data_IF_100639864630
#
_entry.id   IF_100639864630
#
_cell.length_a   1.000
_cell.length_b   1.000
_cell.length_c   1.000
_cell.angle_alpha   90.00
_cell.angle_beta   90.00
_cell.angle_gamma   90.00
#
_symmetry.space_group_name_H-M   'P 1'
#
loop_
_entity.id
_entity.type
_entity.pdbx_description
1 polymer ?
#
# COMPACT_ATOMS: atom_id res chain seq x y z
N UNK A 1 -16.90 -64.77 -42.08
CA UNK A 1 -16.09 -64.22 -40.57
C UNK A 1 -15.07 -64.68 -40.16
N UNK A 2 -13.64 -65.35 -40.41
CA UNK A 2 -12.39 -65.16 -39.91
C UNK A 2 -11.49 -64.12 -40.08
N UNK A 3 -11.87 -63.27 -41.69
CA UNK A 3 -10.66 -62.43 -42.38
C UNK A 3 -11.55 -61.03 -41.50
N UNK A 4 -12.91 -61.18 -41.17
CA UNK A 4 -13.09 -59.79 -40.35
C UNK A 4 -12.61 -59.14 -39.23
N UNK A 5 -12.80 -60.18 -38.48
CA UNK A 5 -12.27 -60.55 -36.90
C UNK A 5 -11.34 -60.16 -36.87
N UNK A 6 -9.55 -60.57 -38.11
CA UNK A 6 -8.85 -60.62 -38.07
C UNK A 6 -8.66 -58.53 -38.30
N UNK A 7 -9.22 -58.24 -39.17
CA UNK A 7 -9.18 -56.75 -39.90
C UNK A 7 -9.45 -55.57 -38.67
N UNK A 8 -10.44 -55.95 -37.71
CA UNK A 8 -10.52 -55.30 -36.72
C UNK A 8 -9.91 -55.35 -35.99
N UNK A 9 -9.40 -56.47 -34.92
CA UNK A 9 -8.44 -56.66 -34.18
C UNK A 9 -6.83 -55.78 -34.35
N UNK A 10 -6.53 -55.59 -35.87
CA UNK A 10 -5.81 -54.66 -36.60
C UNK A 10 -5.94 -53.38 -36.19
N UNK A 11 -7.03 -53.45 -36.49
CA UNK A 11 -7.54 -51.53 -36.72
C UNK A 11 -7.55 -51.01 -35.16
N UNK A 12 -7.90 -51.96 -34.15
CA UNK A 12 -8.09 -52.02 -32.56
C UNK A 12 -7.11 -51.83 -32.10
N UNK A 13 -5.71 -52.99 -32.50
CA UNK A 13 -4.58 -52.48 -32.08
C UNK A 13 -3.66 -50.57 -32.70
N UNK A 14 -3.90 -51.06 -33.66
CA UNK A 14 -3.15 -49.61 -34.89
C UNK A 14 -3.40 -48.11 -33.81
N UNK A 15 -5.22 -48.00 -33.22
CA UNK A 15 -5.39 -47.41 -32.86
C UNK A 15 -5.37 -46.96 -30.95
N UNK A 16 -5.10 -48.39 -30.67
CA UNK A 16 -4.36 -48.54 -29.40
C UNK A 16 -2.95 -48.14 -29.18
N UNK A 17 -2.19 -48.29 -30.44
CA UNK A 17 -0.61 -48.10 -30.00
C UNK A 17 -0.73 -46.53 -31.16
N UNK A 18 -1.77 -45.63 -31.41
CA UNK A 18 -1.84 -44.46 -31.62
C UNK A 18 -1.90 -43.67 -30.72
N UNK A 19 -3.34 -44.46 -30.14
CA UNK A 19 -3.27 -43.39 -28.08
C UNK A 19 -2.15 -43.72 -27.00
N UNK A 20 -1.17 -44.65 -27.28
CA UNK A 20 -0.44 -44.77 -26.40
C UNK A 20 0.71 -43.76 -26.54
N UNK A 21 1.14 -43.83 -28.17
CA UNK A 21 2.43 -42.60 -28.77
C UNK A 21 1.71 -41.36 -28.36
N UNK A 22 0.31 -40.82 -28.39
CA UNK A 22 -0.12 -39.49 -28.35
C UNK A 22 0.06 -39.15 -26.92
N UNK A 23 0.02 -39.84 -25.79
CA UNK A 23 -0.19 -40.01 -24.46
C UNK A 23 1.84 -39.91 -24.05
N UNK A 24 2.11 -40.53 -24.62
CA UNK A 24 3.60 -40.45 -24.52
C UNK A 24 3.92 -39.22 -25.41
N UNK A 25 3.75 -38.45 -26.09
CA UNK A 25 4.02 -37.20 -26.83
C UNK A 25 3.76 -35.86 -26.19
N UNK A 26 2.31 -36.64 -25.18
CA UNK A 26 1.76 -35.25 -24.19
C UNK A 26 2.54 -35.32 -22.95
N UNK A 27 3.63 -36.27 -22.29
CA UNK A 27 4.15 -36.08 -21.42
C UNK A 27 5.45 -35.59 -21.71
N UNK A 28 5.63 -34.87 -22.59
CA UNK A 28 7.09 -34.02 -22.71
C UNK A 28 7.00 -32.81 -23.07
N UNK A 29 5.91 -31.95 -22.86
CA UNK A 29 5.69 -30.52 -22.14
C UNK A 29 6.10 -30.31 -21.12
N UNK A 30 7.94 -30.25 -20.85
CA UNK A 30 8.22 -30.12 -19.60
C UNK A 30 7.92 -28.63 -19.23
N UNK A 31 7.28 -28.45 -18.14
CA UNK A 31 7.22 -27.06 -17.78
C UNK A 31 8.91 -26.45 -18.04
N UNK A 32 8.41 -25.52 -19.21
CA UNK A 32 9.92 -24.49 -19.19
C UNK A 32 9.22 -23.83 -18.31
N UNK A 33 10.02 -23.44 -17.07
CA UNK A 33 10.04 -22.56 -16.05
C UNK A 33 11.05 -21.05 -16.77
N UNK A 34 10.38 -20.03 -16.80
CA UNK A 34 10.80 -19.21 -18.10
C UNK A 34 12.37 -18.75 -16.98
N UNK A 35 13.06 -18.48 -17.99
CA UNK A 35 14.60 -18.01 -16.84
C UNK A 35 14.75 -16.81 -16.26
N UNK A 36 15.01 -17.00 -15.01
CA UNK A 36 14.84 -16.34 -13.60
C UNK A 36 15.50 -14.69 -14.61
N UNK A 37 14.50 -13.74 -13.96
CA UNK A 37 15.07 -12.60 -14.42
C UNK A 37 16.57 -12.14 -14.33
N UNK A 38 17.36 -11.73 -15.98
CA UNK A 38 19.13 -11.87 -15.38
C UNK A 38 18.81 -10.62 -14.16
N UNK A 39 19.80 -10.63 -12.94
CA UNK A 39 19.90 -10.05 -11.94
C UNK A 39 19.98 -8.86 -12.87
N UNK A 40 19.53 -7.67 -12.46
CA UNK A 40 19.59 -5.77 -12.68
C UNK A 40 20.60 -6.14 -12.44
N UNK A 41 21.36 -4.73 -13.19
CA UNK A 41 22.98 -4.42 -13.19
C UNK A 41 22.69 -3.21 -12.10
N UNK A 42 23.41 -3.16 -10.70
CA UNK A 42 23.31 -2.37 -9.25
C UNK A 42 23.05 -0.81 -10.03
N UNK A 43 21.61 -0.20 -9.64
CA UNK A 43 21.33 0.63 -9.93
C UNK A 43 22.01 1.56 -9.74
N UNK A 44 22.92 2.97 -10.21
CA UNK A 44 23.87 3.62 -8.97
C UNK A 44 22.76 4.58 -8.23
N UNK A 45 23.18 4.92 -7.22
CA UNK A 45 22.05 5.71 -6.09
C UNK A 45 22.49 7.22 -6.82
N UNK A 46 21.27 8.14 -6.83
CA UNK A 46 21.56 9.33 -7.09
C UNK A 46 22.26 10.32 -6.15
N UNK A 47 22.66 11.25 -6.32
CA UNK A 47 23.20 12.41 -4.86
C UNK A 47 22.60 12.47 -3.92
N UNK A 48 21.31 12.76 -3.95
CA UNK A 48 20.32 13.03 -2.64
C UNK A 48 20.06 11.33 -1.99
N UNK A 49 20.70 10.51 -2.50
CA UNK A 49 20.67 9.37 -1.61
C UNK A 49 22.28 8.89 -1.18
N UNK A 50 23.22 9.14 -1.87
CA UNK A 50 24.44 8.58 -1.64
C UNK A 50 24.81 9.70 -0.34
N UNK A 51 24.33 10.71 -0.47
CA UNK A 51 24.59 11.84 0.78
C UNK A 51 24.70 11.00 2.55
N UNK A 52 23.34 10.40 2.22
CA UNK A 52 22.75 9.57 3.54
C UNK A 52 23.85 7.88 3.49
N UNK A 53 25.54 8.08 4.05
CA UNK A 53 26.26 7.14 4.39
C UNK A 53 26.17 7.02 5.87
N UNK A 54 26.60 7.91 6.40
CA UNK A 54 25.56 7.04 7.74
C UNK A 54 24.91 7.91 8.58
N UNK A 55 24.08 7.93 10.00
CA UNK A 55 22.82 8.18 10.48
C UNK A 55 22.76 9.42 10.26
N UNK A 56 21.91 10.28 9.82
CA UNK A 56 21.64 12.13 9.84
C UNK A 56 21.27 11.61 11.44
N UNK A 57 21.32 13.68 12.05
CA UNK A 57 20.38 13.92 13.11
C UNK A 57 19.77 14.68 12.22
N UNK A 58 18.23 15.25 12.53
CA UNK A 58 17.24 15.36 12.28
C UNK A 58 16.86 16.34 13.35
N UNK A 59 15.51 17.57 12.67
CA UNK A 59 14.91 18.60 13.38
C UNK A 59 13.80 17.70 13.11
N UNK A 60 12.89 17.65 14.64
CA UNK A 60 11.05 17.76 15.12
C UNK A 60 10.41 18.30 15.73
N UNK A 61 9.85 18.93 15.44
CA UNK A 61 8.77 19.63 15.78
C UNK A 61 7.68 18.69 16.31
N UNK A 62 7.02 19.58 17.58
CA UNK A 62 6.53 18.44 18.61
C UNK A 62 5.44 19.24 18.50
N UNK A 63 4.31 19.10 17.84
CA UNK A 63 2.60 19.93 17.35
C UNK A 63 2.06 20.58 18.57
N UNK A 64 2.26 19.61 19.98
CA UNK A 64 1.26 19.63 20.74
C UNK A 64 1.95 20.59 22.30
N UNK A 65 3.37 20.90 21.63
CA UNK A 65 3.76 22.07 22.34
C UNK A 65 4.91 23.58 21.56
N UNK A 66 4.57 23.06 20.57
CA UNK A 66 5.52 24.22 19.61
C UNK A 66 6.85 23.52 19.73
N UNK A 67 7.38 22.66 20.71
CA UNK A 67 8.93 22.82 20.90
C UNK A 67 9.49 22.21 19.74
N UNK A 68 10.81 22.37 19.42
CA UNK A 68 11.99 21.67 18.42
C UNK A 68 13.15 20.59 18.75
N UNK A 69 12.92 19.85 19.02
CA UNK A 69 14.47 19.39 19.44
C UNK A 69 15.23 18.27 18.17
N UNK A 70 16.54 18.45 18.32
CA UNK A 70 17.29 17.22 17.73
C UNK A 70 17.32 15.98 18.14
N UNK A 71 17.10 15.15 16.66
CA UNK A 71 17.03 13.57 17.01
C UNK A 71 17.76 13.00 15.99
N UNK A 72 18.42 11.98 16.46
CA UNK A 72 18.85 11.03 15.73
C UNK A 72 18.01 9.96 14.84
N UNK A 73 18.16 10.00 13.68
CA UNK A 73 16.98 9.45 12.66
C UNK A 73 16.57 8.20 13.14
N UNK A 74 16.93 7.36 13.61
CA UNK A 74 16.79 5.91 14.07
C UNK A 74 16.17 5.73 15.68
N UNK A 75 16.31 6.91 16.07
CA UNK A 75 15.13 7.23 17.76
C UNK A 75 14.22 7.65 17.51
N UNK A 76 14.30 8.24 16.15
CA UNK A 76 12.65 9.32 15.48
C UNK A 76 11.91 8.00 15.08
N UNK A 77 12.11 7.18 14.55
CA UNK A 77 11.80 6.19 13.48
C UNK A 77 11.17 5.11 14.43
N UNK A 78 11.69 4.97 16.07
CA UNK A 78 11.23 4.02 16.77
C UNK A 78 9.52 4.77 17.51
N UNK A 79 9.78 5.99 17.75
CA UNK A 79 8.62 6.76 17.55
C UNK A 79 7.69 6.36 16.77
N UNK A 80 7.60 6.52 15.21
CA UNK A 80 7.22 6.69 14.66
C UNK A 80 6.58 5.05 14.22
N UNK A 81 7.34 3.89 14.17
CA UNK A 81 7.07 2.74 14.11
C UNK A 81 5.62 2.27 15.51
N UNK A 82 6.06 2.79 16.70
CA UNK A 82 5.10 2.69 17.51
C UNK A 82 3.90 2.95 17.69
N UNK A 83 3.75 4.94 17.21
CA UNK A 83 3.08 5.37 16.45
C UNK A 83 1.74 4.42 15.68
N UNK A 84 2.52 4.22 14.54
CA UNK A 84 1.77 3.42 13.24
C UNK A 84 0.85 2.65 12.99
N UNK A 85 1.92 1.49 13.69
CA UNK A 85 1.48 -0.18 13.86
C UNK A 85 1.61 -0.70 15.30
N UNK A 86 2.38 -0.42 16.39
CA UNK A 86 2.87 -0.61 17.61
C UNK A 86 2.83 -1.83 18.05
N UNK A 87 3.65 -2.12 18.94
CA UNK A 87 3.94 -3.62 19.53
C UNK A 87 3.40 -5.01 18.95
N UNK A 88 2.16 -5.04 18.93
CA UNK A 88 1.37 -6.09 18.79
C UNK A 88 1.09 -6.82 17.21
N UNK A 89 2.03 -6.10 16.70
CA UNK A 89 2.49 -6.48 15.07
C UNK A 89 3.92 -7.52 15.26
N UNK A 90 3.88 -8.97 13.87
CA UNK A 90 4.91 -9.71 14.44
C UNK A 90 6.56 -8.88 13.78
N UNK A 91 7.67 -9.32 14.54
CA UNK A 91 8.82 -8.58 14.45
C UNK A 91 8.85 -8.38 12.43
N UNK A 92 8.80 -8.94 12.09
CA UNK A 92 9.23 -9.04 10.43
C UNK A 92 7.91 -8.03 9.81
N UNK A 93 7.18 -7.50 10.44
CA UNK A 93 6.12 -6.61 9.60
C UNK A 93 6.80 -4.88 10.64
N UNK A 94 7.20 -4.97 11.98
CA UNK A 94 7.55 -4.15 12.61
C UNK A 94 8.89 -3.92 11.92
N UNK A 95 9.79 -4.59 11.78
CA UNK A 95 10.57 -4.44 10.57
C UNK A 95 10.50 -3.97 9.21
N UNK A 96 9.81 -4.21 8.47
CA UNK A 96 9.21 -3.70 7.19
C UNK A 96 8.50 -2.21 7.26
N UNK A 97 7.88 -2.25 8.84
CA UNK A 97 7.32 -0.93 8.63
C UNK A 97 8.03 0.39 9.01
N UNK A 98 9.64 -0.11 9.92
CA UNK A 98 10.64 0.50 9.98
C UNK A 98 11.22 1.19 8.52
N UNK A 99 12.13 0.04 7.66
CA UNK A 99 12.24 0.56 6.54
C UNK A 99 11.79 1.40 5.37
N UNK A 100 10.17 1.39 5.78
CA UNK A 100 9.32 2.26 4.65
C UNK A 100 9.18 3.07 5.42
N UNK A 101 9.49 3.62 6.98
CA UNK A 101 9.48 4.82 7.37
C UNK A 101 10.50 5.18 7.32
N UNK A 102 11.23 5.12 7.52
CA UNK A 102 12.86 5.21 6.81
C UNK A 102 12.92 6.36 6.03
N UNK A 103 12.54 5.07 4.90
CA UNK A 103 12.60 5.63 3.59
C UNK A 103 11.22 6.49 3.12
N UNK A 104 10.61 6.63 3.45
CA UNK A 104 9.29 7.90 3.79
C UNK A 104 9.97 9.60 4.05
N UNK A 105 10.39 8.93 5.85
CA UNK A 105 10.73 10.41 6.07
C UNK A 105 12.16 10.81 5.55
N UNK A 106 13.46 10.37 4.71
CA UNK A 106 13.67 10.54 3.47
C UNK A 106 13.74 11.17 2.70
N UNK A 107 12.53 10.41 1.86
CA UNK A 107 12.24 11.32 0.71
C UNK A 107 11.26 12.19 1.18
N UNK A 108 10.89 12.54 2.29
CA UNK A 108 9.50 13.73 2.84
C UNK A 108 10.84 14.83 2.73
N UNK A 109 12.20 14.63 3.26
CA UNK A 109 13.16 15.51 3.45
C UNK A 109 13.89 15.97 2.19
N UNK A 110 14.02 15.45 1.42
CA UNK A 110 14.58 15.73 0.26
C UNK A 110 14.08 16.23 -0.95
N UNK A 111 12.60 15.79 -1.39
CA UNK A 111 11.91 16.30 -2.66
C UNK A 111 10.45 17.08 -1.82
N UNK A 112 10.19 17.28 -0.63
CA UNK A 112 9.38 18.34 0.14
C UNK A 112 9.65 19.08 0.98
N UNK A 113 11.29 19.22 1.46
CA UNK A 113 11.94 19.67 2.57
C UNK A 113 11.59 19.63 3.52
N UNK A 114 10.67 18.63 3.86
CA UNK A 114 10.13 17.94 5.01
C UNK A 114 8.98 19.56 5.98
N UNK A 115 9.46 19.26 6.52
CA UNK A 115 8.14 20.35 7.13
C UNK A 115 8.88 22.07 7.44
N UNK A 116 9.96 22.13 6.74
CA UNK A 116 10.93 23.51 6.89
C UNK A 116 10.28 24.58 6.42
N UNK A 117 8.84 24.76 5.55
CA UNK A 117 8.27 25.57 5.40
C UNK A 117 7.18 26.03 6.26
N UNK A 118 6.90 25.33 7.02
CA UNK A 118 5.81 25.53 7.91
C UNK A 118 6.35 25.77 9.64
N UNK A 119 7.60 24.95 10.09
CA UNK A 119 8.01 24.84 11.29
C UNK A 119 9.44 24.52 11.42
N UNK A 120 9.91 25.14 10.61
CA UNK A 120 11.55 25.35 10.03
C UNK A 120 12.45 24.06 10.58
N UNK A 121 11.99 22.75 10.49
CA UNK A 121 12.20 21.53 10.88
C UNK A 121 11.63 20.38 10.08
N UNK A 122 13.02 19.67 10.02
CA UNK A 122 13.15 18.39 9.17
C UNK A 122 11.26 17.63 9.06
N UNK A 123 10.94 17.31 9.97
CA UNK A 123 9.90 16.47 10.48
C UNK A 123 9.19 16.84 11.46
N UNK A 124 7.88 16.51 11.85
CA UNK A 124 6.35 17.01 12.53
C UNK A 124 6.09 15.82 13.07
N UNK A 125 5.83 15.84 14.47
CA UNK A 125 4.79 14.40 15.01
C UNK A 125 3.33 14.87 14.80
N UNK A 126 2.46 15.51 13.79
CA UNK A 126 1.58 15.53 13.18
C UNK A 126 1.47 14.72 12.03
N UNK A 127 0.58 13.48 12.11
CA UNK A 127 0.49 12.28 11.26
C UNK A 127 -0.31 13.22 10.20
N UNK A 128 -0.65 14.12 9.84
CA UNK A 128 -1.40 15.49 8.72
C UNK A 128 -0.43 15.78 8.07
N UNK A 129 0.53 16.03 8.83
CA UNK A 129 1.50 16.92 8.04
C UNK A 129 3.14 15.89 7.88
N UNK A 130 3.12 14.65 8.45
CA UNK A 130 4.35 14.36 8.08
C UNK A 130 4.26 12.74 7.99
N UNK A 131 4.27 11.91 9.23
CA UNK A 131 4.07 10.82 9.91
C UNK A 131 3.49 10.68 11.47
N UNK A 132 2.54 10.00 12.33
CA UNK A 132 2.58 9.43 13.38
C UNK A 132 3.64 9.37 13.64
N UNK A 133 3.89 10.08 15.16
CA UNK A 133 5.05 9.58 16.35
C UNK A 133 4.62 9.71 17.36
N UNK A 134 4.71 8.87 17.98
CA UNK A 134 4.68 8.86 20.11
C UNK A 134 5.88 7.98 20.39
N UNK A 135 6.44 8.81 21.29
CA UNK A 135 7.83 8.25 21.60
C UNK A 135 7.66 7.41 23.36
N UNK A 136 6.11 7.84 23.78
CA UNK A 136 5.84 6.74 24.93
C UNK A 136 5.33 5.58 24.50
N UNK A 137 5.37 5.35 23.65
CA UNK A 137 4.61 4.09 23.38
C UNK A 137 5.97 3.54 22.79
N UNK A 138 7.16 3.48 22.42
CA UNK A 138 8.39 2.79 22.49
C UNK A 138 8.49 1.74 22.97
N UNK A 139 8.71 0.44 22.44
CA UNK A 139 9.01 -0.91 23.40
C UNK A 139 10.37 -1.54 22.68
N UNK A 140 11.04 -2.49 23.52
CA UNK A 140 12.33 -2.92 23.42
C UNK A 140 12.26 -3.74 21.47
N UNK A 141 11.22 -4.68 21.32
CA UNK A 141 10.47 -4.86 19.77
C UNK A 141 11.00 -4.38 18.99
N UNK A 142 10.18 -2.85 19.17
CA UNK A 142 10.06 -1.86 18.33
C UNK A 142 11.36 -1.18 18.25
N UNK A 143 12.40 -1.26 19.39
CA UNK A 143 13.63 -0.61 19.11
C UNK A 143 14.36 -1.59 18.33
N UNK A 144 14.28 -2.80 18.89
CA UNK A 144 15.16 -3.95 17.93
C UNK A 144 14.80 -4.26 16.57
N UNK A 145 13.38 -3.84 16.01
CA UNK A 145 12.98 -4.21 14.62
C UNK A 145 13.94 -2.74 13.82
N UNK A 146 13.76 -1.39 14.75
CA UNK A 146 14.54 -0.58 14.10
C UNK A 146 16.18 -0.48 13.51
N UNK A 147 16.06 -1.33 15.00
CA UNK A 147 18.20 -1.32 14.87
C UNK A 147 18.48 -2.79 13.60
N UNK A 148 17.81 -3.43 13.80
CA UNK A 148 17.93 -4.73 12.62
C UNK A 148 17.73 -4.49 11.26
N UNK A 149 17.00 -3.18 11.10
CA UNK A 149 16.75 -2.52 9.88
C UNK A 149 17.72 -1.43 9.85
N UNK A 150 18.46 -0.76 10.80
CA UNK A 150 19.38 0.06 10.67
C UNK A 150 19.74 0.93 9.13
N UNK A 151 19.48 1.73 8.55
CA UNK A 151 19.97 2.46 7.53
C UNK A 151 19.11 1.83 6.11
N UNK A 152 18.37 0.70 6.34
CA UNK A 152 17.30 0.07 5.37
C UNK A 152 16.49 0.85 4.74
N UNK A 153 16.75 0.89 3.29
CA UNK A 153 15.48 1.77 2.18
C UNK A 153 15.33 1.39 1.29
N UNK A 154 14.31 1.49 0.74
CA UNK A 154 13.93 1.39 -0.75
C UNK A 154 13.93 2.65 -1.46
N UNK A 155 14.23 1.87 -2.64
CA UNK A 155 15.07 2.81 -3.96
C UNK A 155 14.36 2.84 -5.03
N UNK A 156 13.63 3.75 -5.90
CA UNK A 156 13.36 3.27 -7.62
C UNK A 156 14.32 3.88 -8.27
N UNK A 157 15.48 3.48 -9.17
CA UNK A 157 15.80 4.28 -10.28
C UNK A 157 17.17 5.21 -9.22
N UNK A 158 17.29 4.39 -8.38
CA UNK A 158 18.65 5.03 -7.51
C UNK A 158 18.20 6.19 -6.83
N UNK A 159 16.97 6.56 -6.85
CA UNK A 159 16.33 7.91 -5.73
C UNK A 159 15.35 7.48 -4.66
N UNK A 160 15.34 7.95 -3.37
CA UNK A 160 14.07 7.10 -2.89
C UNK A 160 12.81 6.98 -3.14
N UNK A 161 12.01 5.86 -2.85
CA UNK A 161 10.82 5.99 -3.12
C UNK A 161 9.92 7.03 -1.93
N UNK A 162 8.26 7.30 -2.33
CA UNK A 162 7.41 7.72 -1.77
C UNK A 162 7.01 6.55 -1.22
N UNK A 163 7.29 5.67 0.00
CA UNK A 163 7.22 4.45 0.47
C UNK A 163 5.91 4.86 1.25
N UNK A 164 4.91 4.83 0.38
CA UNK A 164 3.18 5.26 0.91
C UNK A 164 2.91 4.02 1.82
N UNK A 165 2.13 4.22 3.01
CA UNK A 165 1.21 3.08 3.52
C UNK A 165 -0.06 3.15 4.14
N UNK A 166 -0.76 2.48 4.31
CA UNK A 166 -1.79 2.62 4.97
C UNK A 166 -2.60 1.38 5.88
N UNK A 167 -3.98 0.88 6.72
CA UNK A 167 -3.81 0.58 7.37
C UNK A 167 -4.21 -0.52 6.67
N UNK A 168 -5.67 -0.42 6.39
CA UNK A 168 -6.37 -1.93 5.44
C UNK A 168 -6.67 -1.72 3.96
N UNK A 169 -6.85 -2.67 3.38
CA UNK A 169 -7.33 -2.49 1.87
C UNK A 169 -7.79 -3.99 1.37
N UNK A 170 -9.20 -3.89 0.85
CA UNK A 170 -10.16 -5.17 0.67
C UNK A 170 -8.91 -6.17 -0.95
N UNK A 171 -8.31 -7.19 -1.22
CA UNK A 171 -8.01 -7.87 -2.17
C UNK A 171 -7.28 -7.17 -2.58
N UNK A 172 -6.56 -6.04 -2.42
CA UNK A 172 -5.32 -5.64 -3.40
C UNK A 172 -5.35 -4.19 -2.80
N UNK A 173 -4.19 -3.42 -3.17
CA UNK A 173 -3.81 -2.18 -2.36
C UNK A 173 -4.09 -1.02 -3.50
N UNK A 174 -3.98 0.29 -3.91
CA UNK A 174 -4.72 0.79 -4.88
C UNK A 174 -3.40 1.48 -5.54
N UNK A 175 -3.76 1.41 -6.89
CA UNK A 175 -2.69 2.70 -7.34
C UNK A 175 -2.46 3.66 -7.13
N UNK A 176 -1.11 4.41 -7.27
CA UNK A 176 -0.83 5.99 -7.10
C UNK A 176 -2.40 6.83 -7.09
N UNK A 177 -2.89 7.17 -8.57
CA UNK A 177 -3.79 7.70 -9.44
C UNK A 177 -5.00 7.48 -8.13
N UNK A 178 -5.30 6.04 -7.78
CA UNK A 178 -6.74 6.20 -6.90
C UNK A 178 -6.47 6.79 -5.00
N UNK A 179 -5.56 6.82 -4.94
CA UNK A 179 -4.85 7.43 -3.66
C UNK A 179 -4.44 8.73 -3.60
N UNK A 180 -3.46 9.14 -4.38
CA UNK A 180 -2.76 10.51 -4.78
C UNK A 180 -2.42 10.61 -6.52
N UNK A 181 -3.50 11.34 -6.82
CA UNK A 181 -3.68 11.71 -8.16
C UNK A 181 -2.11 12.74 -8.31
N UNK A 182 -2.28 13.84 -7.77
CA UNK A 182 -1.13 14.39 -7.60
C UNK A 182 0.43 13.71 -8.18
N UNK A 183 0.53 12.51 -7.66
CA UNK A 183 1.53 12.16 -7.49
C UNK A 183 1.95 10.83 -8.15
N UNK A 184 1.34 10.36 -9.06
CA UNK A 184 1.26 10.13 -10.42
C UNK A 184 2.73 9.91 -11.14
N UNK A 185 3.13 10.95 -11.61
CA UNK A 185 4.17 11.21 -12.09
C UNK A 185 5.67 11.30 -11.28
N UNK A 186 5.34 11.30 -9.82
CA UNK A 186 6.29 11.40 -9.01
C UNK A 186 6.52 9.56 -8.41
N UNK A 187 5.92 9.18 -8.52
CA UNK A 187 5.38 8.14 -7.59
C UNK A 187 4.57 6.58 -8.70
N UNK A 188 5.22 6.81 -9.83
CA UNK A 188 4.46 5.96 -10.56
C UNK A 188 4.80 4.34 -10.40
N UNK A 189 5.94 3.93 -9.98
CA UNK A 189 6.20 2.90 -8.90
C UNK A 189 4.97 2.00 -8.11
N UNK A 190 4.51 3.01 -7.53
CA UNK A 190 3.23 2.46 -6.91
C UNK A 190 2.21 1.76 -7.83
N UNK A 191 1.74 0.32 -7.76
CA UNK A 191 1.32 -0.24 -8.29
C UNK A 191 0.49 -0.85 -7.47
N UNK A 192 -1.18 -1.37 -8.12
CA UNK A 192 -1.55 -2.24 -7.10
C UNK A 192 -1.37 -4.01 -6.98
N UNK A 193 -1.16 -4.33 -5.66
CA UNK A 193 -1.00 -5.41 -5.70
C UNK A 193 -1.83 -6.62 -4.79
N UNK A 194 -1.84 -7.88 -4.85
CA UNK A 194 -2.76 -8.44 -4.17
C UNK A 194 -2.45 -8.15 -2.33
N UNK A 195 -3.43 -8.21 -1.81
CA UNK A 195 -3.32 -8.31 -0.09
C UNK A 195 -4.36 -9.16 0.27
N UNK A 196 -4.37 -9.89 1.98
CA UNK A 196 -5.21 -10.41 2.38
C UNK A 196 -4.86 -9.82 4.04
N UNK A 197 -4.68 -8.68 3.75
CA UNK A 197 -4.64 -7.88 5.31
C UNK A 197 -6.00 -7.65 6.30
N UNK A 198 -7.26 -7.78 5.44
CA UNK A 198 -8.83 -7.59 6.05
C UNK A 198 -8.94 -9.10 6.94
N UNK A 199 -7.82 -10.49 6.98
CA UNK A 199 -8.12 -11.72 7.68
C UNK A 199 -7.25 -11.10 8.22
N UNK A 200 -7.04 -10.53 9.17
CA UNK A 200 -5.99 -10.09 10.53
C UNK A 200 -6.50 -8.79 10.73
N UNK A 201 -7.31 -7.85 10.59
CA UNK A 201 -7.41 -6.88 10.42
C UNK A 201 -8.63 -6.59 11.15
N UNK A 202 -9.00 -5.57 12.62
CA UNK A 202 -9.65 -5.31 13.17
C UNK A 202 -11.33 -5.41 12.49
N UNK A 203 -12.52 -6.16 13.12
CA UNK A 203 -13.84 -6.17 12.10
C UNK A 203 -14.23 -5.27 11.59
N UNK A 204 -14.46 -4.33 11.93
CA UNK A 204 -14.56 -2.89 11.68
C UNK A 204 -14.45 -2.33 10.33
N UNK A 205 -13.01 -2.59 9.89
CA UNK A 205 -12.32 -2.56 8.52
C UNK A 205 -12.93 -3.72 7.57
N UNK A 206 -13.29 -4.85 7.68
CA UNK A 206 -13.97 -5.55 6.90
C UNK A 206 -15.54 -4.90 6.18
N UNK A 207 -16.44 -4.63 7.13
CA UNK A 207 -17.22 -3.57 6.15
C UNK A 207 -17.98 -3.11 7.32
N UNK A 208 -17.70 -1.39 6.76
CA UNK A 208 -18.50 -0.42 8.30
C UNK A 208 -19.47 0.17 7.15
N UNK A 209 -20.03 1.15 8.16
CA UNK A 209 -21.30 2.13 7.55
C UNK A 209 -21.07 3.19 8.18
N UNK A 210 -20.94 4.17 7.12
CA UNK A 210 -20.65 5.68 7.59
C UNK A 210 -22.06 6.64 7.42
N UNK A 211 -22.81 7.05 8.54
CA UNK A 211 -23.92 8.03 7.68
C UNK A 211 -23.53 9.70 7.46
N UNK A 212 -23.22 10.32 6.45
CA UNK A 212 -22.91 11.59 5.98
C UNK A 212 -24.51 12.38 6.38
N UNK A 213 -24.58 13.85 7.05
CA UNK A 213 -25.46 14.77 6.50
C UNK A 213 -25.48 15.11 5.75
N UNK A 214 -26.84 15.14 4.46
CA UNK A 214 -26.78 15.00 3.32
C UNK A 214 -25.99 16.78 3.33
N UNK A 215 -26.67 17.69 3.87
CA UNK A 215 -26.37 18.85 4.14
C UNK A 215 -24.47 19.48 3.68
N UNK A 216 -24.01 18.60 4.57
CA UNK A 216 -22.56 18.45 4.56
C UNK A 216 -22.13 18.05 3.36
N UNK A 217 -22.56 17.00 2.47
CA UNK A 217 -22.37 16.60 1.05
C UNK A 217 -22.23 17.43 0.14
N UNK A 218 -23.86 18.02 0.25
CA UNK A 218 -23.85 19.51 -0.81
C UNK A 218 -23.01 20.18 -0.41
N UNK A 219 -22.52 20.53 0.72
CA UNK A 219 -21.57 21.94 0.85
C UNK A 219 -20.42 20.88 0.60
N UNK A 220 -19.69 20.28 0.49
CA UNK A 220 -18.79 19.91 -0.31
C UNK A 220 -18.87 20.12 -1.75
N UNK A 221 -19.94 19.17 -2.05
CA UNK A 221 -20.06 19.02 -3.41
C UNK A 221 -20.65 20.49 -4.28
N UNK A 222 -20.83 21.44 -3.77
CA UNK A 222 -21.53 22.48 -4.12
C UNK A 222 -23.21 22.31 -4.57
N UNK A 223 -23.73 23.90 -5.03
CA UNK A 223 -25.04 23.98 -5.40
C UNK A 223 -25.54 23.02 -6.67
N UNK A 224 -24.35 22.40 -7.65
CA UNK A 224 -24.97 21.49 -8.67
C UNK A 224 -25.09 19.94 -8.49
N UNK A 225 -24.54 19.51 -7.32
CA UNK A 225 -25.33 18.61 -6.69
C UNK A 225 -26.63 18.22 -6.65
N UNK A 226 -27.97 19.19 -6.73
CA UNK A 226 -29.11 18.90 -6.61
C UNK A 226 -30.08 18.83 -5.73
N UNK A 227 -30.09 17.78 -5.43
CA UNK A 227 -31.02 16.76 -4.17
C UNK A 227 -29.38 16.22 -3.47
N UNK A 228 -28.99 15.13 -4.75
CA UNK A 228 -28.09 14.24 -3.96
C UNK A 228 -29.12 13.04 -3.82
N UNK A 229 -29.89 12.88 -5.06
CA UNK A 229 -30.73 11.22 -4.64
C UNK A 229 -30.64 10.81 -5.62
N UNK A 230 -29.07 11.11 -6.47
CA UNK A 230 -29.00 10.60 -7.81
C UNK A 230 -27.32 10.03 -7.78
N UNK A 231 -26.62 10.41 -6.23
CA UNK A 231 -25.57 10.35 -5.61
C UNK A 231 -24.82 8.99 -5.66
N UNK A 232 -24.16 9.16 -6.55
CA UNK A 232 -23.40 7.12 -7.41
C UNK A 232 -21.80 8.10 -7.77
N UNK A 233 -20.87 5.76 -7.35
CA UNK A 233 -20.03 6.35 -7.79
C UNK A 233 -19.72 6.12 -9.17
N UNK A 234 -19.21 6.82 -10.12
CA UNK A 234 -19.06 7.45 -11.20
C UNK A 234 -17.72 6.60 -12.21
N UNK A 235 -16.94 6.03 -11.38
CA UNK A 235 -15.90 5.40 -12.01
C UNK A 235 -14.75 5.13 -10.56
N UNK A 236 -14.57 3.75 -10.92
CA UNK A 236 -13.95 2.58 -10.30
C UNK A 236 -12.19 2.76 -10.55
N UNK A 237 -11.14 2.96 -9.81
CA UNK A 237 -9.89 2.32 -10.09
C UNK A 237 -9.15 1.21 -10.20
N UNK A 238 -8.24 0.35 -10.41
CA UNK A 238 -7.90 -0.96 -10.69
C UNK A 238 -8.30 -1.93 -9.60
N UNK A 239 -8.11 -1.01 -8.44
CA UNK A 239 -8.13 -1.92 -6.74
C UNK A 239 -9.56 -2.08 -6.26
N UNK A 240 -10.41 -1.24 -7.40
CA UNK A 240 -12.13 -1.08 -7.17
C UNK A 240 -12.80 -0.17 -6.46
N UNK A 241 -11.26 0.49 -5.68
CA UNK A 241 -11.99 2.25 -5.01
C UNK A 241 -12.43 3.18 -6.39
N UNK A 242 -12.93 3.95 -5.56
CA UNK A 242 -13.56 5.14 -6.49
C UNK A 242 -12.34 6.02 -6.31
N UNK A 243 -12.66 6.56 -8.05
CA UNK A 243 -11.98 8.07 -8.48
C UNK A 243 -12.88 8.96 -8.64
N UNK A 244 -14.27 8.87 -9.21
CA UNK A 244 -15.02 9.78 -8.87
C UNK A 244 -16.74 9.42 -8.90
N UNK A 245 -16.94 10.50 -7.97
CA UNK A 245 -18.16 10.67 -7.92
C UNK A 245 -18.97 11.87 -8.24
N UNK A 246 -20.61 11.45 -8.81
CA UNK A 246 -21.17 12.38 -9.09
C UNK A 246 -22.71 12.80 -8.37
N UNK A 247 -23.73 13.73 -8.66
CA UNK A 247 -24.56 13.89 -8.13
C UNK A 247 -24.95 14.92 -8.73
N UNK A 248 -26.45 15.32 -9.37
CA UNK A 248 -26.79 16.06 -10.75
C UNK A 248 -25.62 16.68 -11.51
N UNK A 249 -25.45 17.96 -11.47
CA UNK A 249 -24.09 18.02 -12.79
C UNK A 249 -23.27 18.43 -11.74
N UNK A 250 -22.83 18.14 -10.75
CA UNK A 250 -21.28 18.23 -9.55
C UNK A 250 -20.79 16.53 -9.56
N UNK A 251 -19.53 16.86 -9.41
CA UNK A 251 -18.47 15.76 -9.99
C UNK A 251 -17.04 16.21 -8.78
N UNK A 252 -16.94 15.22 -8.55
CA UNK A 252 -15.85 15.41 -7.21
C UNK A 252 -14.94 14.10 -7.45
N UNK A 253 -13.65 14.53 -6.83
CA UNK A 253 -12.47 13.44 -6.69
C UNK A 253 -13.17 12.65 -5.32
N UNK A 254 -13.36 10.96 -5.47
CA UNK A 254 -13.22 10.60 -4.52
C UNK A 254 -12.60 10.68 -3.13
N UNK A 255 -11.01 10.99 -3.22
CA UNK A 255 -10.16 11.21 -2.37
C UNK A 255 -10.38 12.52 -1.76
N UNK A 256 -10.72 13.76 -2.99
CA UNK A 256 -11.51 15.14 -1.88
C UNK A 256 -12.73 15.25 -1.13
N UNK A 257 -13.44 13.90 -1.52
CA UNK A 257 -14.36 13.90 -0.87
C UNK A 257 -14.42 13.37 0.57
N UNK A 258 -13.08 12.40 0.57
CA UNK A 258 -13.40 11.65 1.39
C UNK A 258 -12.19 12.87 2.71
N UNK A 259 -11.31 13.28 2.25
CA UNK A 259 -10.57 14.68 2.51
C UNK A 259 -11.46 15.70 3.55
N UNK A 260 -12.43 15.98 2.94
CA UNK A 260 -13.24 17.22 3.11
C UNK A 260 -14.44 16.78 4.15
N UNK A 261 -14.07 15.36 4.22
CA UNK A 261 -15.27 15.09 5.22
C UNK A 261 -14.07 14.04 6.42
N UNK A 262 -12.97 14.03 6.37
CA UNK A 262 -12.33 13.75 7.29
C UNK A 262 -11.88 12.01 6.89
N UNK A 263 -10.13 12.09 7.40
CA UNK A 263 -9.80 10.72 6.95
C UNK A 263 -10.51 9.26 8.23
N UNK A 264 -10.57 9.69 8.91
CA UNK A 264 -10.86 8.94 10.45
C UNK A 264 -12.85 9.00 10.34
N UNK A 265 -13.54 9.81 9.79
CA UNK A 265 -15.00 10.27 9.63
C UNK A 265 -15.50 8.74 8.32
N UNK A 266 -14.23 9.18 7.23
CA UNK A 266 -14.70 8.20 5.99
C UNK A 266 -13.70 7.74 5.58
N UNK A 267 -13.17 6.12 6.29
CA UNK A 267 -12.34 5.22 6.27
C UNK A 267 -11.48 5.06 5.08
N UNK A 268 -12.21 4.99 4.10
CA UNK A 268 -11.90 4.76 2.69
C UNK A 268 -12.28 5.03 1.55
N UNK A 269 -11.79 4.91 0.40
CA UNK A 269 -12.71 5.35 -0.81
C UNK A 269 -13.20 3.61 -1.63
N UNK A 270 -12.71 2.92 -0.99
CA UNK A 270 -13.29 1.20 -1.30
C UNK A 270 -14.57 0.90 -0.54
N UNK A 271 -15.53 1.96 -1.13
CA UNK A 271 -17.50 2.14 -1.79
C UNK A 271 -18.06 0.28 -1.95
N UNK A 272 -18.45 0.01 -1.42
CA UNK A 272 -19.66 -0.71 -1.90
C UNK A 272 -20.87 -0.12 -2.58
N UNK A 273 -21.34 0.60 -1.38
CA UNK A 273 -22.76 1.45 -1.98
C UNK A 273 -22.44 2.90 -1.53
N UNK A 274 -23.14 3.93 -1.96
CA UNK A 274 -23.51 5.43 -2.09
C UNK A 274 -24.43 5.24 -2.25
N UNK A 275 -25.64 5.13 -1.07
CA UNK A 275 -27.05 5.14 -1.10
C UNK A 275 -27.64 6.84 -0.29
N UNK A 276 -28.85 7.33 -0.81
CA UNK A 276 -29.28 8.29 -0.37
C UNK A 276 -30.81 8.20 0.83
N UNK A 277 -30.69 8.62 2.32
CA UNK A 277 -31.18 7.95 3.19
C UNK A 277 -31.83 9.12 3.82
N UNK A 278 -33.05 9.45 3.43
CA UNK A 278 -33.75 10.87 4.46
C UNK A 278 -32.15 11.72 4.67
N UNK A 279 -32.51 12.36 5.68
CA UNK A 279 -31.23 13.78 6.14
C UNK A 279 -29.96 13.02 5.41
N UNK A 280 -29.24 11.91 5.30
CA UNK A 280 -28.36 11.43 4.77
C UNK A 280 -27.62 10.99 3.66
N UNK A 281 -26.42 10.76 3.83
CA UNK A 281 -25.61 9.78 2.18
C UNK A 281 -25.28 9.09 3.10
N UNK A 282 -25.32 7.63 3.05
CA UNK A 282 -25.30 6.21 3.60
C UNK A 282 -24.05 5.76 3.01
N UNK A 283 -22.39 5.69 3.11
CA UNK A 283 -21.51 4.96 2.53
C UNK A 283 -21.68 3.93 3.29
N UNK A 284 -21.34 2.66 2.47
CA UNK A 284 -20.62 1.64 2.79
C UNK A 284 -19.66 0.85 2.11
N UNK A 285 -18.86 0.49 2.70
CA UNK A 285 -17.45 0.16 2.44
C UNK A 285 -16.61 -0.60 2.97
N UNK A 286 -15.15 -0.96 2.98
CA UNK A 286 -14.26 -1.76 3.45
C UNK A 286 -12.88 -0.97 2.83
N UNK A 287 -11.99 -1.13 3.98
CA UNK A 287 -10.87 -1.26 4.31
C UNK A 287 -10.38 0.44 5.06
N UNK A 288 -9.40 1.07 5.74
CA UNK A 288 -9.14 1.93 6.25
C UNK A 288 -7.94 2.55 5.37
N UNK A 289 -7.37 4.13 5.03
CA UNK A 289 -6.44 4.65 4.97
C UNK A 289 -6.20 4.86 2.85
N UNK A 290 -5.35 5.25 2.52
CA UNK A 290 -5.20 5.83 0.87
C UNK A 290 -5.16 4.43 0.20
N UNK A 291 -4.98 3.82 0.69
CA UNK A 291 -4.46 1.79 -0.06
C UNK A 291 -3.26 1.88 -1.01
N UNK A 292 -2.50 2.86 -0.87
CA UNK A 292 -1.35 2.66 -2.22
C UNK A 292 0.01 2.44 -1.59
N UNK A 293 0.92 1.89 -1.97
CA UNK A 293 2.24 0.66 -1.43
C UNK A 293 1.85 -0.15 -0.20
N UNK A 294 2.52 0.29 0.88
CA UNK A 294 2.62 -1.37 1.90
C UNK A 294 0.85 -1.10 3.31
N UNK A 295 0.49 -2.13 2.31
CA UNK A 295 -0.23 -1.92 3.86
C UNK A 295 -0.47 -2.93 4.97
N UNK A 296 -0.51 -2.20 6.30
CA UNK A 296 0.13 -2.80 7.61
C UNK A 296 -0.43 -3.96 7.60
N UNK A 297 -2.08 -4.35 7.90
CA UNK A 297 -2.35 -5.55 8.41
C UNK A 297 -1.83 -6.53 7.34
N UNK A 298 -1.95 -6.14 6.08
CA UNK A 298 -1.40 -7.05 4.75
C UNK A 298 0.13 -7.35 5.01
N UNK A 299 0.75 -6.88 5.74
CA UNK A 299 2.55 -7.03 6.55
C UNK A 299 2.12 -7.88 7.62
N UNK A 300 1.13 -7.65 8.56
CA UNK A 300 0.71 -8.38 9.97
C UNK A 300 0.60 -9.80 9.19
N UNK A 301 -0.47 -10.04 7.93
CA UNK A 301 -0.70 -11.36 7.84
C UNK A 301 0.51 -12.01 7.08
N UNK A 302 1.60 -11.37 5.85
CA UNK A 302 2.02 -11.85 5.48
C UNK A 302 3.66 -12.32 6.41
N UNK A 303 3.64 -11.77 7.59
CA UNK A 303 4.56 -11.88 8.92
C UNK A 303 3.80 -13.32 9.64
N UNK A 304 2.83 -13.03 9.92
CA UNK A 304 2.18 -14.85 10.48
C UNK A 304 2.14 -15.94 9.63
N UNK A 305 2.37 -15.58 8.29
CA UNK A 305 2.76 -16.24 6.86
C UNK A 305 4.31 -17.03 6.84
N UNK A 306 4.90 -15.95 7.94
CA UNK A 306 6.58 -16.96 7.87
C UNK A 306 7.53 -15.89 6.56
N UNK A 307 6.67 -14.97 6.19
CA UNK A 307 7.60 -13.71 5.34
C UNK A 307 8.50 -12.98 6.04
N UNK A 308 9.55 -12.66 5.73
CA UNK A 308 10.76 -12.18 5.76
C UNK A 308 10.17 -10.73 5.55
N UNK A 309 10.71 -9.40 6.67
CA UNK A 309 10.38 -8.01 6.46
C UNK A 309 11.03 -7.66 4.68
N UNK A 310 11.97 -8.04 3.73
CA UNK A 310 12.43 -7.83 2.21
C UNK A 310 11.21 -8.54 2.06
N UNK A 311 11.08 -9.47 2.11
CA UNK A 311 9.43 -10.12 1.30
C UNK A 311 8.22 -8.95 1.42
N UNK A 312 8.29 -8.75 2.53
CA UNK A 312 7.11 -8.01 2.33
C UNK A 312 7.21 -6.56 1.77
N UNK A 313 8.20 -5.86 1.92
CA UNK A 313 8.47 -4.74 0.87
C UNK A 313 8.37 -5.06 0.07
N UNK A 314 9.16 -6.08 -0.80
CA UNK A 314 9.30 -6.75 -2.10
C UNK A 314 8.23 -6.77 -2.59
N UNK A 315 6.62 -6.99 -2.20
CA UNK A 315 6.21 -7.28 -2.20
C UNK A 315 4.95 -5.97 -2.44
N UNK A 316 4.99 -5.35 -1.56
CA UNK A 316 4.11 -4.15 -1.57
C UNK A 316 5.04 -2.99 -2.86
N UNK A 317 6.24 -2.93 -2.60
CA UNK A 317 6.59 -1.70 -4.19
C UNK A 317 7.54 -2.90 -4.84
N UNK A 318 7.10 -4.00 -6.13
CA UNK A 318 7.13 -4.30 -6.65
C UNK A 318 8.59 -3.86 -7.63
N UNK A 319 8.64 -2.72 -7.69
CA UNK A 319 9.16 -2.20 -8.76
C UNK A 319 10.32 -1.31 -7.68
N UNK A 320 10.93 -0.95 -6.54
CA UNK A 320 11.59 -0.74 -5.73
C UNK A 320 12.77 -1.84 -5.42
N UNK A 321 13.94 -1.28 -5.19
CA UNK A 321 15.27 -1.99 -5.18
C UNK A 321 15.05 -1.73 -3.32
N UNK A 322 15.71 -2.67 -3.06
CA UNK A 322 15.74 -3.05 -1.39
C UNK A 322 17.65 -2.47 -1.31
N UNK A 323 17.98 -1.27 -0.61
CA UNK A 323 19.27 -0.68 -0.27
C UNK A 323 19.64 -0.55 1.30
N UNK A 324 20.62 -1.03 1.54
CA UNK A 324 21.70 -0.47 2.41
C UNK A 324 22.47 0.67 2.77
N UNK A 325 22.37 1.85 3.13
CA UNK A 325 22.68 3.09 3.25
C UNK A 325 24.21 2.93 4.06
N UNK A 326 23.61 2.74 5.42
CA UNK A 326 24.94 3.04 6.69
C UNK A 326 24.33 1.88 7.79
N UNK A 327 25.38 1.50 8.45
CA UNK A 327 25.38 0.60 9.31
C UNK A 327 24.95 1.55 10.72
#
# INVERSE_FOLDING_TARGET
>A
MRKEIVKERSKLLKRVCYLVLVILLLSTVGCSKEPAPAPKKPVELAPEVKKYDKEPTITLYRSATGAKEEIKLEEYLKGVVAAEIGDEFPMEALKAQAIVARTMTLAMMEYEKGTKEKHNTDASDDHTEFQAYDRDRITENISKAVEETRGQVLTNNGKFVYALFHSASPKKTASIEEGFPNLVKKAPYIVPVETDGLKNAPSKYRNWTVKIPRWEIKKIMGSKAGTLDDIKIAQKGPSGRAIKITAGKASISAVDLRQKVGFDRLYSTYFHSITPEGNYIVFKGSGWGHGCGMEQWGAYTMAKEGKTAKEIVEHYYPKATWTKLYE
#
